data_IF_324427060650
#
_entry.id   IF_324427060650
#
_cell.length_a   1.000
_cell.length_b   1.000
_cell.length_c   1.000
_cell.angle_alpha   90.00
_cell.angle_beta   90.00
_cell.angle_gamma   90.00
#
_symmetry.space_group_name_H-M   'P 1'
#
loop_
_entity.id
_entity.type
_entity.pdbx_description
1 polymer ?
#
# COMPACT_ATOMS: atom_id res chain seq x y z
N UNK A 1 0.34 -17.05 -19.67
CA UNK A 1 0.69 -16.42 -17.85
C UNK A 1 -0.17 -14.77 -17.62
N UNK A 2 -1.19 -14.31 -17.46
CA UNK A 2 -1.40 -13.09 -17.59
C UNK A 2 -1.07 -12.76 -15.96
N UNK A 3 0.31 -11.94 -16.28
CA UNK A 3 0.50 -11.14 -14.82
C UNK A 3 -0.49 -10.14 -14.00
N UNK A 4 -1.71 -10.50 -13.53
CA UNK A 4 -2.53 -8.96 -13.27
C UNK A 4 -1.82 -8.90 -12.12
N UNK A 5 -1.07 -7.68 -11.77
CA UNK A 5 -1.13 -7.17 -10.74
C UNK A 5 -2.17 -6.79 -10.08
N UNK A 6 -2.35 -7.66 -9.23
CA UNK A 6 -3.98 -6.61 -8.35
C UNK A 6 -2.88 -5.04 -8.10
N UNK A 7 -4.28 -4.25 -8.77
CA UNK A 7 -3.80 -2.44 -8.62
C UNK A 7 -3.58 -2.36 -7.06
N UNK A 8 -2.63 -1.55 -6.90
CA UNK A 8 -2.57 -1.20 -4.85
C UNK A 8 -2.87 0.17 -5.08
N UNK A 9 -3.36 0.10 -3.59
CA UNK A 9 -3.83 1.22 -3.13
C UNK A 9 -2.98 2.48 -3.16
N UNK A 10 -3.75 3.16 -3.84
CA UNK A 10 -3.03 4.83 -3.31
C UNK A 10 -2.61 5.27 -2.16
N UNK A 11 -1.45 6.08 -1.65
CA UNK A 11 -1.13 6.28 -0.69
C UNK A 11 -1.32 8.33 -0.80
N UNK A 12 -1.85 9.25 0.14
CA UNK A 12 -1.73 10.63 -0.11
C UNK A 12 -0.94 10.87 1.22
N UNK A 13 -0.40 11.63 0.93
CA UNK A 13 0.57 12.08 1.78
C UNK A 13 -0.06 13.59 2.56
N UNK A 14 -1.19 13.59 3.64
CA UNK A 14 -1.79 14.87 3.75
C UNK A 14 -0.70 15.90 4.81
N UNK A 15 -0.74 17.13 4.64
CA UNK A 15 -0.37 17.94 5.18
C UNK A 15 -1.09 18.60 6.64
N UNK A 16 0.22 18.51 7.68
CA UNK A 16 -0.41 18.87 8.84
C UNK A 16 -0.64 20.47 9.18
N UNK A 17 -2.07 20.97 9.15
CA UNK A 17 -1.81 22.36 9.36
C UNK A 17 -1.51 22.72 10.96
N UNK A 18 -1.20 23.75 10.85
CA UNK A 18 -0.23 24.21 12.45
C UNK A 18 -1.51 24.67 13.32
N UNK A 19 -2.28 24.95 12.52
CA UNK A 19 -3.79 25.49 13.61
C UNK A 19 -4.58 24.68 15.00
N UNK A 20 -4.21 23.35 13.51
CA UNK A 20 -4.83 22.54 14.95
C UNK A 20 -6.55 22.53 14.24
N UNK A 21 -6.85 23.08 13.50
CA UNK A 21 -8.00 23.04 12.83
C UNK A 21 -8.45 21.52 12.55
N UNK A 22 -7.43 20.76 11.91
CA UNK A 22 -7.48 19.45 11.28
C UNK A 22 -6.72 17.90 11.76
N UNK A 23 -6.43 17.93 13.26
CA UNK A 23 -6.02 16.74 13.39
C UNK A 23 -6.80 15.45 13.44
N UNK A 24 -7.78 15.43 13.62
CA UNK A 24 -8.96 14.04 13.46
C UNK A 24 -8.19 13.64 11.89
N UNK A 25 -9.00 14.60 11.27
CA UNK A 25 -8.93 13.78 9.78
C UNK A 25 -6.96 14.26 9.35
N UNK A 26 -6.52 14.53 9.68
CA UNK A 26 -5.03 13.58 9.50
C UNK A 26 -4.59 12.84 10.27
N UNK A 27 -5.10 12.56 11.02
CA UNK A 27 -4.55 11.02 11.83
C UNK A 27 -5.45 9.75 11.56
N UNK A 28 -6.93 10.66 11.01
CA UNK A 28 -7.57 9.18 10.11
C UNK A 28 -6.53 9.05 8.68
N UNK A 29 -5.98 10.02 8.03
CA UNK A 29 -5.57 10.09 6.32
C UNK A 29 -4.29 9.39 6.88
N UNK A 30 -3.51 9.53 8.03
CA UNK A 30 -2.27 8.51 7.75
C UNK A 30 -2.70 7.23 8.35
N UNK A 31 -3.66 7.01 9.39
CA UNK A 31 -4.18 5.45 9.65
C UNK A 31 -4.50 5.28 8.32
N UNK A 32 -5.28 5.53 7.25
CA UNK A 32 -5.73 5.02 6.21
C UNK A 32 -4.37 4.57 5.48
N UNK A 33 -3.54 5.55 5.29
CA UNK A 33 -2.40 5.04 4.53
C UNK A 33 -1.75 4.20 5.05
N UNK A 34 -1.88 4.02 5.94
CA UNK A 34 -0.68 2.58 7.01
C UNK A 34 -1.63 1.55 6.40
N UNK A 35 -2.84 1.52 6.60
CA UNK A 35 -3.53 0.12 6.29
C UNK A 35 -3.13 0.00 4.87
N UNK A 36 -3.29 0.60 3.47
CA UNK A 36 -2.96 0.78 2.44
C UNK A 36 -1.87 0.41 2.03
N UNK A 37 -0.59 1.10 2.69
CA UNK A 37 0.81 0.46 2.54
C UNK A 37 0.94 -1.26 2.92
N UNK A 38 0.16 -1.80 4.04
CA UNK A 38 0.55 -3.17 4.94
C UNK A 38 -0.12 -4.11 3.62
N UNK A 39 -1.33 -3.64 2.95
CA UNK A 39 -2.05 -4.46 2.04
C UNK A 39 -1.11 -4.24 0.68
N UNK A 40 -0.32 -3.07 0.33
CA UNK A 40 0.36 -3.13 -0.95
C UNK A 40 1.62 -3.96 -0.96
N UNK A 41 2.48 -3.83 0.75
CA UNK A 41 3.42 -5.07 0.88
C UNK A 41 3.52 -6.12 0.36
N UNK A 42 1.78 -6.31 1.41
CA UNK A 42 1.14 -7.97 0.96
C UNK A 42 1.27 -8.23 -0.10
N UNK A 43 0.35 -7.61 -1.17
CA UNK A 43 0.22 -8.10 -2.40
C UNK A 43 1.66 -8.07 -2.88
N UNK A 44 2.46 -7.26 -3.16
CA UNK A 44 3.88 -7.43 -3.47
C UNK A 44 4.62 -8.35 -3.13
N UNK A 45 4.71 -9.05 -2.06
CA UNK A 45 5.55 -10.20 -1.15
C UNK A 45 4.29 -11.36 -1.62
N UNK A 46 3.65 -11.34 -1.66
CA UNK A 46 2.57 -12.55 -2.52
C UNK A 46 3.34 -12.38 -3.96
N UNK A 47 3.40 -11.52 -4.76
CA UNK A 47 3.73 -11.23 -6.21
C UNK A 47 5.28 -11.97 -6.32
N UNK A 48 6.37 -11.95 -5.37
CA UNK A 48 7.43 -11.65 -5.68
C UNK A 48 7.45 -13.67 -5.36
N UNK A 49 6.86 -13.76 -4.17
CA UNK A 49 7.09 -15.32 -4.21
C UNK A 49 6.42 -16.52 -5.23
N UNK A 50 5.44 -15.68 -6.20
CA UNK A 50 4.94 -16.26 -7.21
C UNK A 50 5.94 -16.27 -8.53
N UNK A 51 6.83 -14.95 -8.25
CA UNK A 51 7.72 -14.80 -9.60
C UNK A 51 8.98 -15.36 -9.33
N UNK A 52 9.56 -15.89 -8.26
CA UNK A 52 10.51 -16.35 -7.89
C UNK A 52 9.91 -18.06 -7.86
N UNK A 53 9.36 -18.60 -7.88
CA UNK A 53 8.81 -19.90 -7.74
C UNK A 53 8.63 -20.63 -9.59
N UNK A 54 7.64 -19.36 -10.47
CA UNK A 54 7.87 -19.45 -11.56
C UNK A 54 9.17 -19.58 -11.77
N UNK A 55 10.28 -19.05 -11.65
CA UNK A 55 11.62 -18.81 -12.68
C UNK A 55 12.34 -20.33 -11.85
N UNK A 56 12.19 -20.79 -10.50
CA UNK A 56 12.91 -22.09 -10.47
C UNK A 56 12.35 -23.48 -10.96
N UNK A 57 10.82 -23.26 -11.79
CA UNK A 57 10.31 -24.30 -12.57
C UNK A 57 10.60 -23.75 -14.02
N UNK A 58 11.23 -22.77 -14.29
CA UNK A 58 11.85 -23.08 -15.95
C UNK A 58 12.95 -23.36 -15.54
#
# INVERSE_FOLDING_TARGET
MQLGIQALFPVFLPRRTDDGTNVEEYDMSISQNENNLNQNFSILYQKLVELEESLKES
#
